data_IF_457418768752
#
_entry.id   IF_457418768752
#
_cell.length_a   1.000
_cell.length_b   1.000
_cell.length_c   1.000
_cell.angle_alpha   90.00
_cell.angle_beta   90.00
_cell.angle_gamma   90.00
#
_symmetry.space_group_name_H-M   'P 1'
#
loop_
_entity.id
_entity.type
_entity.pdbx_description
1 polymer ?
#
# COMPACT_ATOMS: atom_id res chain seq x y z
N UNK A 1 -54.07 0.81 -10.88
CA UNK A 1 -53.67 1.25 -11.72
C UNK A 1 -52.54 2.70 -10.77
N UNK A 2 -53.39 3.53 -9.72
CA UNK A 2 -52.93 4.64 -8.87
C UNK A 2 -51.43 4.07 -8.51
N UNK A 3 -51.29 2.89 -7.33
CA UNK A 3 -50.55 2.18 -6.91
C UNK A 3 -49.29 1.92 -7.22
N UNK A 4 -49.63 1.18 -8.33
CA UNK A 4 -48.41 0.94 -9.27
C UNK A 4 -47.66 1.97 -10.10
N UNK A 5 -47.76 2.80 -10.71
CA UNK A 5 -47.08 4.08 -10.92
C UNK A 5 -46.48 4.65 -9.52
N UNK A 6 -47.09 4.97 -8.67
CA UNK A 6 -46.45 5.55 -7.06
C UNK A 6 -45.19 4.57 -6.85
N UNK A 7 -45.21 3.25 -7.13
CA UNK A 7 -44.25 2.30 -6.41
C UNK A 7 -42.89 2.47 -7.45
N UNK A 8 -43.35 2.47 -9.15
CA UNK A 8 -42.46 2.83 -9.93
C UNK A 8 -41.68 4.19 -10.30
N UNK A 9 -42.32 5.24 -9.73
CA UNK A 9 -41.53 6.66 -9.55
C UNK A 9 -40.84 6.26 -8.39
N UNK A 10 -41.24 5.99 -6.80
CA UNK A 10 -40.39 5.69 -6.18
C UNK A 10 -39.05 4.67 -5.98
N UNK A 11 -38.93 3.97 -7.14
CA UNK A 11 -38.18 3.39 -7.29
C UNK A 11 -36.96 3.48 -8.15
N UNK A 12 -37.76 4.55 -9.23
CA UNK A 12 -36.95 5.56 -9.86
C UNK A 12 -36.27 6.47 -9.68
N UNK A 13 -36.66 7.09 -8.56
CA UNK A 13 -35.57 8.41 -8.02
C UNK A 13 -35.21 7.61 -7.01
N UNK A 14 -35.01 6.41 -6.40
CA UNK A 14 -34.09 5.71 -5.48
C UNK A 14 -33.11 4.96 -6.22
N UNK A 15 -33.52 4.57 -7.49
CA UNK A 15 -31.82 4.35 -8.50
C UNK A 15 -31.29 5.55 -8.87
N UNK A 16 -32.03 7.02 -8.90
CA UNK A 16 -31.68 7.68 -9.10
C UNK A 16 -30.67 8.17 -8.19
N UNK A 17 -31.13 8.57 -7.20
CA UNK A 17 -29.81 8.92 -5.38
C UNK A 17 -29.12 7.91 -5.78
N UNK A 18 -29.54 6.75 -6.07
CA UNK A 18 -28.17 5.72 -5.43
C UNK A 18 -26.99 6.10 -6.46
N UNK A 19 -27.30 5.70 -7.86
CA UNK A 19 -26.68 6.70 -9.13
C UNK A 19 -25.56 7.54 -8.87
N UNK A 20 -26.31 8.87 -8.09
CA UNK A 20 -25.89 10.29 -8.10
C UNK A 20 -24.69 9.92 -6.77
N UNK A 21 -25.30 9.32 -5.81
CA UNK A 21 -24.22 8.93 -4.91
C UNK A 21 -22.78 8.15 -4.66
N UNK A 22 -23.21 7.05 -5.90
CA UNK A 22 -21.94 6.11 -5.95
C UNK A 22 -21.41 7.05 -6.72
N UNK A 23 -21.11 8.32 -8.23
CA UNK A 23 -20.52 8.83 -8.75
C UNK A 23 -19.97 9.54 -7.44
N UNK A 24 -20.44 10.82 -7.01
CA UNK A 24 -19.89 11.34 -6.23
C UNK A 24 -18.81 10.67 -4.83
N UNK A 25 -18.81 9.35 -4.80
CA UNK A 25 -17.99 8.50 -4.29
C UNK A 25 -16.65 8.29 -5.29
N UNK A 26 -16.94 7.92 -6.36
CA UNK A 26 -15.86 7.68 -7.29
C UNK A 26 -14.97 8.77 -7.69
N UNK A 27 -16.06 10.21 -8.04
CA UNK A 27 -15.15 11.47 -8.03
C UNK A 27 -14.24 12.00 -6.88
N UNK A 28 -14.92 11.33 -5.40
CA UNK A 28 -13.94 12.24 -4.27
C UNK A 28 -12.70 10.81 -4.30
N UNK A 29 -13.09 9.83 -4.07
CA UNK A 29 -11.44 8.69 -4.42
C UNK A 29 -10.93 9.45 -5.58
N UNK A 30 -11.09 9.43 -7.12
CA UNK A 30 -10.42 10.11 -7.62
C UNK A 30 -9.71 11.22 -7.83
N UNK A 31 -10.46 12.14 -7.23
CA UNK A 31 -9.98 13.35 -6.56
C UNK A 31 -8.45 13.47 -5.66
N UNK A 32 -8.80 12.95 -4.52
CA UNK A 32 -7.71 12.13 -3.42
C UNK A 32 -6.42 11.70 -4.40
N UNK A 33 -7.02 10.54 -5.33
CA UNK A 33 -5.78 9.90 -6.28
C UNK A 33 -4.97 10.98 -6.98
N UNK A 34 -5.40 12.22 -7.66
CA UNK A 34 -4.71 13.02 -8.11
C UNK A 34 -3.99 14.33 -7.08
N UNK A 35 -4.55 14.42 -5.91
CA UNK A 35 -3.80 15.25 -5.02
C UNK A 35 -3.11 14.80 -4.17
N UNK A 36 -2.43 13.04 -4.52
CA UNK A 36 -1.21 12.92 -4.05
C UNK A 36 0.33 13.55 -4.56
N UNK A 37 0.99 14.06 -3.25
CA UNK A 37 2.07 14.93 -3.37
C UNK A 37 3.31 13.67 -4.06
N UNK A 38 3.63 14.09 -5.25
CA UNK A 38 4.82 13.47 -6.22
C UNK A 38 5.78 14.31 -5.87
N UNK A 39 6.83 14.01 -5.16
CA UNK A 39 8.10 14.60 -4.93
C UNK A 39 9.06 13.45 -4.78
N UNK A 40 10.53 14.21 -4.51
CA UNK A 40 11.48 13.05 -4.53
C UNK A 40 11.88 12.02 -4.03
N UNK A 41 10.75 12.04 -2.88
CA UNK A 41 10.53 10.78 -1.95
C UNK A 41 10.31 9.55 -2.41
N UNK A 42 9.94 9.22 -3.49
CA UNK A 42 9.43 8.18 -4.34
C UNK A 42 10.70 7.87 -5.03
N UNK A 43 11.75 8.93 -5.93
CA UNK A 43 12.77 8.35 -6.30
C UNK A 43 14.04 7.67 -5.33
N UNK A 44 14.14 8.45 -3.73
CA UNK A 44 14.89 7.88 -2.36
C UNK A 44 14.67 6.43 -2.57
N UNK A 45 13.06 6.37 -2.44
CA UNK A 45 12.45 5.37 -1.85
C UNK A 45 12.52 3.76 -2.71
N UNK A 46 12.72 4.54 -3.86
CA UNK A 46 12.89 3.48 -4.81
C UNK A 46 14.07 3.11 -4.60
N UNK A 47 15.30 4.35 -5.13
CA UNK A 47 16.91 3.50 -4.65
C UNK A 47 17.38 2.76 -3.36
N UNK A 48 16.86 3.51 -2.26
CA UNK A 48 16.74 2.50 -0.96
C UNK A 48 16.22 1.25 -1.38
N UNK A 49 15.38 0.87 -1.37
CA UNK A 49 14.85 -0.43 -1.18
C UNK A 49 15.56 -1.13 -2.80
N UNK A 50 15.69 -0.96 -3.71
CA UNK A 50 16.69 -1.50 -4.72
C UNK A 50 18.01 -1.66 -4.24
N UNK A 51 18.45 -0.64 -3.67
CA UNK A 51 20.00 -1.12 -2.81
C UNK A 51 20.14 -2.11 -1.81
N UNK A 52 19.08 -2.00 -1.11
CA UNK A 52 18.95 -2.89 0.29
C UNK A 52 18.60 -4.50 -0.33
N UNK A 53 17.28 -4.69 -0.87
CA UNK A 53 16.99 -5.90 -1.55
C UNK A 53 17.61 -6.72 -2.58
N UNK A 54 17.83 -5.96 -3.90
CA UNK A 54 18.21 -6.29 -4.67
C UNK A 54 19.79 -6.21 -4.83
N UNK A 55 20.77 -5.34 -3.92
CA UNK A 55 22.36 -5.19 -4.05
C UNK A 55 22.60 -6.17 -2.71
N UNK A 56 22.30 -5.81 -1.73
CA UNK A 56 22.39 -6.44 -0.56
C UNK A 56 22.17 -7.52 0.38
N UNK A 57 20.77 -8.27 -0.51
CA UNK A 57 20.17 -9.33 -0.31
C UNK A 57 19.01 -9.09 0.63
N UNK A 58 19.28 -8.34 1.41
CA UNK A 58 17.56 -8.13 1.98
C UNK A 58 16.21 -8.10 1.57
N UNK A 59 15.50 -7.98 2.68
CA UNK A 59 14.05 -7.99 2.07
C UNK A 59 13.28 -6.49 2.42
N UNK A 60 12.32 -5.89 1.95
CA UNK A 60 11.08 -5.05 2.33
C UNK A 60 10.12 -5.62 3.39
N UNK A 61 10.21 -5.92 4.31
CA UNK A 61 9.07 -5.81 5.26
C UNK A 61 7.74 -4.77 4.92
N UNK A 62 6.97 -5.63 5.45
CA UNK A 62 5.80 -4.01 5.00
C UNK A 62 5.14 -4.28 6.38
N UNK A 63 4.81 -3.43 6.92
CA UNK A 63 3.68 -3.32 8.38
C UNK A 63 2.62 -2.19 8.40
N UNK A 64 2.10 -2.66 9.57
CA UNK A 64 0.51 -1.12 9.35
C UNK A 64 -0.45 -2.55 10.56
N UNK A 65 -1.42 -1.78 11.19
CA UNK A 65 -2.61 -2.02 11.55
C UNK A 65 -4.10 -1.67 11.44
N UNK A 66 -4.44 -2.80 11.58
CA UNK A 66 -6.35 -2.59 11.00
C UNK A 66 -6.24 -2.21 9.78
N UNK A 67 -7.02 -1.33 9.07
CA UNK A 67 -7.39 -1.53 7.28
C UNK A 67 -5.46 -0.77 6.68
N UNK A 68 -4.99 0.03 7.19
CA UNK A 68 -3.69 -0.01 6.90
C UNK A 68 -2.50 -1.16 6.61
N UNK A 69 -3.02 -1.63 7.89
CA UNK A 69 -2.10 -3.39 7.67
C UNK A 69 -2.55 -4.28 6.65
N UNK A 70 -3.83 -4.43 6.34
CA UNK A 70 -4.30 -4.92 4.81
C UNK A 70 -3.55 -4.09 3.94
N UNK A 71 -3.99 -3.29 4.00
CA UNK A 71 -3.26 -2.46 2.51
C UNK A 71 -1.54 -2.27 2.42
N UNK A 72 -0.89 -2.79 3.43
CA UNK A 72 0.92 -3.46 3.77
C UNK A 72 0.68 -4.77 3.41
N UNK A 73 -0.20 -5.62 3.72
CA UNK A 73 0.04 -6.95 3.81
C UNK A 73 -0.58 -7.12 1.68
N UNK A 74 -1.24 -6.73 1.19
CA UNK A 74 -1.20 -6.80 -0.50
C UNK A 74 -0.33 -6.29 -0.95
N UNK A 75 0.96 -4.85 -0.43
CA UNK A 75 2.13 -4.50 -1.07
C UNK A 75 2.59 -5.52 -0.85
N UNK A 76 3.24 -6.54 0.31
CA UNK A 76 4.11 -7.46 0.61
C UNK A 76 3.65 -8.56 -0.75
N UNK A 77 2.86 -8.79 -1.00
CA UNK A 77 2.28 -10.14 -1.70
C UNK A 77 2.73 -9.85 -3.23
N UNK A 78 2.35 -8.17 -3.43
CA UNK A 78 2.11 -7.48 -4.60
C UNK A 78 3.75 -7.80 -5.32
N UNK A 79 4.75 -6.74 -4.52
CA UNK A 79 6.22 -7.12 -4.44
C UNK A 79 6.78 -8.51 -4.01
N UNK A 80 6.12 -9.24 -3.86
CA UNK A 80 6.57 -10.80 -3.84
C UNK A 80 6.79 -11.03 -5.42
N UNK A 81 5.92 -10.86 -5.58
CA UNK A 81 5.04 -11.13 -6.99
C UNK A 81 5.82 -10.99 -8.45
N UNK A 82 6.14 -9.29 -7.97
CA UNK A 82 6.66 -9.00 -9.31
C UNK A 82 8.04 -8.39 -9.02
N UNK A 83 9.05 -9.75 -8.30
CA UNK A 83 10.16 -9.73 -8.39
C UNK A 83 11.20 -8.72 -6.94
N UNK A 84 10.57 -7.96 -6.38
CA UNK A 84 11.21 -7.54 -5.18
C UNK A 84 10.92 -8.84 -3.66
N UNK A 85 11.72 -9.26 -3.30
CA UNK A 85 11.79 -10.20 -2.15
C UNK A 85 11.17 -9.32 -0.53
N UNK A 86 9.50 -9.64 -0.35
CA UNK A 86 8.94 -8.79 1.03
C UNK A 86 7.93 -9.57 1.38
N UNK A 87 7.86 -9.12 2.81
CA UNK A 87 6.70 -10.38 3.51
C UNK A 87 6.27 -9.00 4.67
N UNK A 88 4.67 -9.00 5.28
CA UNK A 88 4.22 -8.50 6.08
C UNK A 88 4.59 -9.12 7.26
N UNK A 89 4.39 -8.18 7.89
CA UNK A 89 4.80 -8.08 9.71
C UNK A 89 3.65 -7.78 10.42
N UNK A 90 2.84 -8.43 11.38
CA UNK A 90 1.98 -7.80 11.69
C UNK A 90 2.57 -6.60 13.15
N UNK A 91 2.15 -5.51 13.74
CA UNK A 91 3.04 -4.97 14.57
C UNK A 91 2.90 -5.88 15.88
N UNK A 92 1.73 -5.94 16.37
CA UNK A 92 1.55 -6.72 17.38
C UNK A 92 1.87 -8.32 18.01
N UNK A 93 2.45 -8.78 16.59
CA UNK A 93 2.98 -10.45 16.84
C UNK A 93 4.59 -10.43 16.33
N UNK A 94 4.61 -9.05 16.09
CA UNK A 94 6.44 -8.95 16.29
C UNK A 94 7.10 -9.03 17.93
N UNK A 95 5.83 -8.46 18.44
CA UNK A 95 6.38 -8.34 19.99
C UNK A 95 6.09 -10.17 20.98
N UNK A 96 5.73 -11.01 20.15
CA UNK A 96 5.66 -12.30 20.43
C UNK A 96 6.69 -13.65 19.87
N UNK A 97 7.79 -12.60 19.36
CA UNK A 97 8.34 -13.02 18.66
C UNK A 97 8.70 -13.22 16.69
N UNK A 98 7.94 -12.99 15.86
CA UNK A 98 8.15 -12.53 14.58
C UNK A 98 8.54 -11.64 14.68
N UNK A 99 9.50 -10.49 15.27
CA UNK A 99 10.09 -9.70 15.11
C UNK A 99 12.04 -10.30 14.42
N UNK A 100 11.32 -11.43 14.64
CA UNK A 100 13.04 -12.28 14.37
C UNK A 100 13.18 -12.94 12.76
N UNK A 101 12.01 -12.41 12.37
CA UNK A 101 11.99 -12.25 10.21
C UNK A 101 13.21 -11.49 10.03
N UNK A 102 13.50 -10.25 10.70
CA UNK A 102 14.11 -9.13 10.24
C UNK A 102 15.77 -9.56 10.27
N UNK A 103 16.49 -9.33 9.39
CA UNK A 103 17.79 -9.35 9.08
C UNK A 103 18.77 -7.62 8.86
N UNK A 104 20.09 -8.03 8.95
CA UNK A 104 20.48 -6.35 9.07
C UNK A 104 20.19 -5.76 7.45
N UNK A 105 19.84 -6.28 6.05
CA UNK A 105 20.22 -5.33 4.89
C UNK A 105 18.37 -5.27 4.79
N UNK A 106 17.84 -5.44 5.33
CA UNK A 106 16.21 -5.47 5.32
C UNK A 106 16.34 -3.80 5.59
N UNK A 107 14.86 -3.80 4.83
CA UNK A 107 13.73 -2.55 4.77
C UNK A 107 12.65 -2.47 5.39
N UNK A 108 12.11 -1.60 6.19
CA UNK A 108 10.85 -1.49 7.17
C UNK A 108 9.87 -0.39 6.40
N UNK A 109 8.78 -1.04 5.78
CA UNK A 109 7.78 0.07 5.10
C UNK A 109 7.02 0.19 6.10
N UNK A 110 6.12 0.86 6.68
CA UNK A 110 5.02 1.26 7.74
C UNK A 110 4.15 2.27 7.04
N UNK A 111 2.74 1.64 7.56
CA UNK A 111 1.47 2.56 6.76
C UNK A 111 0.62 2.86 8.11
N UNK A 112 0.56 4.14 8.13
CA UNK A 112 -0.44 5.00 9.08
C UNK A 112 -0.58 6.08 8.86
N UNK A 113 -2.06 6.04 9.12
CA UNK A 113 -3.32 7.48 8.27
C UNK A 113 -2.23 8.59 9.39
N UNK A 114 -2.37 8.39 11.02
CA UNK A 114 -2.25 9.47 11.27
C UNK A 114 -0.95 9.30 11.84
N UNK A 115 0.20 8.67 11.76
CA UNK A 115 1.19 8.22 12.33
C UNK A 115 1.32 8.03 13.78
N UNK A 116 0.16 8.13 14.60
CA UNK A 116 0.41 8.24 16.20
C UNK A 116 0.20 6.88 16.83
N UNK A 117 -0.05 5.24 16.00
CA UNK A 117 -0.15 3.86 15.96
C UNK A 117 0.54 3.75 17.10
N UNK A 118 0.20 3.47 18.37
CA UNK A 118 1.72 2.78 19.41
C UNK A 118 1.88 1.71 18.98
N UNK A 119 1.40 0.85 18.61
CA UNK A 119 2.00 -0.52 17.79
C UNK A 119 2.96 -0.67 16.79
N UNK A 120 2.90 0.57 15.88
CA UNK A 120 3.74 1.05 14.91
C UNK A 120 4.86 1.41 15.54
N UNK A 121 4.77 2.76 16.62
CA UNK A 121 6.00 3.24 17.13
C UNK A 121 6.51 2.06 18.06
N UNK A 122 5.94 1.06 18.83
CA UNK A 122 6.67 0.13 19.63
C UNK A 122 7.38 -0.47 18.54
N UNK A 123 7.17 -1.32 17.64
CA UNK A 123 7.84 -2.23 16.34
C UNK A 123 8.98 -1.03 15.87
N UNK A 124 9.18 0.00 15.93
CA UNK A 124 10.38 0.87 15.54
C UNK A 124 11.62 0.92 16.94
N UNK A 125 11.09 1.17 17.78
CA UNK A 125 11.84 0.79 18.83
C UNK A 125 12.78 -0.32 19.48
N UNK A 126 11.34 -1.27 19.25
CA UNK A 126 11.92 -2.73 18.89
C UNK A 126 12.81 -3.24 18.10
N UNK A 127 13.15 -2.87 16.98
CA UNK A 127 13.54 -3.03 15.97
C UNK A 127 15.44 -2.24 15.62
N UNK A 128 15.32 -0.92 16.07
CA UNK A 128 16.06 -0.27 16.39
C UNK A 128 17.08 -1.01 17.41
N UNK A 129 16.57 -1.91 18.45
CA UNK A 129 17.23 -2.91 19.30
C UNK A 129 17.79 -4.09 18.76
N UNK A 130 17.44 -4.32 17.89
CA UNK A 130 17.60 -5.59 17.15
C UNK A 130 18.69 -4.95 15.99
N UNK A 131 18.48 -3.83 15.16
CA UNK A 131 19.19 -3.52 14.14
C UNK A 131 19.23 -2.13 13.80
N UNK A 132 20.62 -1.38 14.54
CA UNK A 132 20.33 0.24 14.33
C UNK A 132 19.95 0.69 13.21
N UNK A 133 20.19 0.06 12.20
CA UNK A 133 21.11 0.54 10.78
C UNK A 133 19.51 0.10 10.02
N UNK A 134 18.68 -0.09 10.27
CA UNK A 134 17.39 -0.71 9.22
C UNK A 134 16.87 0.42 8.83
N UNK A 135 16.71 0.69 7.52
CA UNK A 135 15.82 2.04 7.18
C UNK A 135 14.47 1.98 7.08
N UNK A 136 13.60 3.20 7.57
CA UNK A 136 12.28 3.15 7.84
C UNK A 136 11.68 3.78 6.59
N UNK A 137 10.73 3.21 6.00
CA UNK A 137 9.73 4.01 5.33
C UNK A 137 8.24 4.35 5.62
N UNK A 138 7.97 5.58 5.57
CA UNK A 138 6.71 5.49 5.90
C UNK A 138 5.21 6.61 5.39
N UNK A 139 4.46 5.62 4.97
CA UNK A 139 3.18 6.42 4.25
C UNK A 139 2.07 6.74 4.92
N UNK A 140 1.79 7.69 5.15
CA UNK A 140 1.20 8.72 6.30
C UNK A 140 0.19 9.45 5.61
N UNK A 141 -0.78 10.11 6.46
CA UNK A 141 -1.50 10.78 5.98
C UNK A 141 -0.93 12.68 7.10
N UNK A 142 -0.08 12.14 7.99
CA UNK A 142 0.50 13.22 8.95
C UNK A 142 1.81 13.55 8.54
N UNK A 143 2.43 14.79 8.14
CA UNK A 143 4.05 14.60 7.93
C UNK A 143 4.54 15.15 9.49
N UNK A 144 3.39 15.97 9.94
CA UNK A 144 4.37 16.44 11.46
C UNK A 144 3.87 15.30 12.64
N UNK A 145 3.38 14.10 12.31
CA UNK A 145 2.77 13.01 13.21
C UNK A 145 4.57 12.31 13.79
N UNK A 146 4.43 11.98 14.82
CA UNK A 146 5.49 11.27 15.77
C UNK A 146 6.00 10.37 14.60
N UNK A 147 5.36 9.53 14.26
CA UNK A 147 6.01 8.67 13.49
C UNK A 147 6.65 9.06 12.09
N UNK A 148 6.24 9.98 11.21
CA UNK A 148 7.19 11.04 10.33
C UNK A 148 8.25 11.44 10.92
N UNK A 149 8.01 11.87 11.85
CA UNK A 149 9.74 12.30 12.51
C UNK A 149 10.47 11.62 12.88
N UNK A 150 10.40 10.27 12.59
CA UNK A 150 11.71 9.51 13.06
C UNK A 150 12.10 8.56 11.82
N UNK A 151 11.94 9.30 10.42
CA UNK A 151 12.39 8.60 9.17
C UNK A 151 12.10 9.90 8.53
N UNK A 152 13.57 10.38 7.40
CA UNK A 152 13.42 10.93 6.21
C UNK A 152 13.01 10.38 5.08
N UNK A 153 12.33 9.44 5.18
CA UNK A 153 11.73 8.70 3.65
C UNK A 153 10.00 8.55 3.85
N UNK A 154 9.51 9.82 3.97
CA UNK A 154 7.89 9.97 3.94
C UNK A 154 7.44 9.91 2.30
N UNK A 155 6.31 9.28 2.25
CA UNK A 155 5.38 9.31 1.40
C UNK A 155 4.03 9.88 2.02
N UNK A 156 4.14 10.79 1.86
CA UNK A 156 2.66 11.56 2.00
C UNK A 156 1.19 11.27 1.18
N UNK A 157 0.49 11.01 2.00
CA UNK A 157 -1.29 10.49 1.04
C UNK A 157 -1.59 11.95 0.63
N UNK A 158 -1.28 12.65 1.25
CA UNK A 158 -2.29 14.19 1.30
C UNK A 158 -3.53 14.37 2.01
N UNK A 159 -3.29 13.52 2.91
CA UNK A 159 -4.38 13.95 4.19
C UNK A 159 -5.84 13.74 3.82
N UNK A 160 -6.16 12.73 2.56
CA UNK A 160 -8.23 13.17 2.17
C UNK A 160 -8.67 12.64 3.13
N UNK A 161 -9.90 13.46 3.30
CA UNK A 161 -11.12 12.87 3.87
C UNK A 161 -11.53 11.41 3.86
N UNK A 162 -12.01 11.43 4.57
CA UNK A 162 -13.07 9.71 4.06
C UNK A 162 -14.38 9.94 3.54
N UNK A 163 -14.76 9.27 2.38
CA UNK A 163 -15.96 9.47 2.20
C UNK A 163 -17.19 9.03 2.45
N UNK A 164 -16.76 8.29 3.57
CA UNK A 164 -18.08 7.64 4.38
C UNK A 164 -18.77 9.30 5.37
N UNK A 165 -19.93 8.64 5.18
CA UNK A 165 -21.17 9.68 6.02
C UNK A 165 -20.33 10.28 7.26
N UNK A 166 -19.80 9.71 8.36
CA UNK A 166 -19.00 9.33 9.53
C UNK A 166 -17.55 10.14 9.83
N UNK A 167 -16.91 10.09 7.96
CA UNK A 167 -15.66 10.47 7.80
C UNK A 167 -14.87 9.64 8.98
N UNK A 168 -14.96 8.78 9.25
CA UNK A 168 -14.26 7.48 10.34
C UNK A 168 -13.58 6.83 9.61
N UNK A 169 -14.54 5.91 8.54
CA UNK A 169 -14.16 4.54 7.94
C UNK A 169 -13.35 4.65 7.12
N UNK A 170 -12.12 3.99 7.05
CA UNK A 170 -10.96 4.19 6.22
C UNK A 170 -11.80 3.48 5.09
N UNK A 171 -11.68 4.32 4.13
CA UNK A 171 -11.87 4.46 2.68
C UNK A 171 -10.94 4.86 1.82
N UNK A 172 -11.39 6.29 1.50
CA UNK A 172 -10.03 7.30 0.76
C UNK A 172 -8.75 6.64 1.02
N UNK A 173 -8.37 6.94 2.56
CA UNK A 173 -6.98 7.06 3.23
C UNK A 173 -6.50 5.83 2.42
N UNK A 174 -7.27 4.31 2.67
CA UNK A 174 -6.71 3.02 2.34
C UNK A 174 -6.60 2.89 0.36
N UNK A 175 -7.23 4.03 -0.30
CA UNK A 175 -6.92 3.68 -1.47
C UNK A 175 -5.96 4.57 -1.86
N UNK A 176 -5.88 5.59 -1.52
CA UNK A 176 -4.30 6.38 -1.92
C UNK A 176 -3.18 5.52 -1.06
N UNK A 177 -3.23 4.87 0.02
CA UNK A 177 -2.22 4.36 0.15
C UNK A 177 -2.14 3.42 -0.58
N UNK A 178 -3.46 2.01 -1.14
CA UNK A 178 -2.60 1.28 -2.13
C UNK A 178 -2.29 1.64 -3.61
N UNK A 179 -2.97 2.67 -4.20
CA UNK A 179 -2.28 3.59 -5.26
C UNK A 179 -0.58 3.97 -4.92
N UNK A 180 -0.36 4.62 -3.44
CA UNK A 180 1.16 4.68 -3.39
C UNK A 180 2.16 3.89 -3.34
N UNK A 181 1.28 2.56 -2.57
CA UNK A 181 1.98 0.89 -3.40
C UNK A 181 2.28 0.69 -4.47
N UNK A 182 1.62 1.20 -5.28
CA UNK A 182 1.60 0.12 -7.40
C UNK A 182 2.21 1.02 -7.73
N UNK A 183 2.37 2.15 -7.45
CA UNK A 183 3.74 3.02 -7.87
C UNK A 183 4.91 2.87 -7.10
N UNK A 184 5.02 2.93 -6.00
CA UNK A 184 6.61 1.59 -5.90
C UNK A 184 7.01 0.83 -6.64
N UNK A 185 5.55 -0.91 -6.94
CA UNK A 185 5.54 -1.56 -7.15
C UNK A 185 6.07 -1.56 -8.64
N UNK A 186 5.35 -0.55 -8.94
CA UNK A 186 5.35 -0.28 -10.80
C UNK A 186 7.34 0.22 -11.40
N UNK A 187 7.65 1.21 -10.34
CA UNK A 187 8.71 1.96 -11.10
C UNK A 187 10.15 1.34 -10.26
N UNK A 188 10.03 -0.24 -8.96
CA UNK A 188 10.85 -0.74 -8.85
C UNK A 188 10.62 -1.74 -9.88
N UNK A 189 9.71 -2.24 -10.64
CA UNK A 189 9.83 -3.73 -11.84
C UNK A 189 10.44 -2.54 -13.03
N UNK A 190 10.11 -1.66 -12.79
CA UNK A 190 11.08 -0.64 -14.24
C UNK A 190 12.83 -0.78 -13.77
N UNK A 191 12.58 -0.67 -12.44
CA UNK A 191 14.58 -0.49 -12.03
C UNK A 191 15.15 -1.54 -11.96
N UNK A 192 14.10 -2.86 -12.21
CA UNK A 192 15.07 -4.16 -11.94
C UNK A 192 15.00 -5.12 -13.28
N UNK A 193 14.08 -4.25 -14.02
CA UNK A 193 14.24 -4.71 -15.74
C UNK A 193 13.18 -6.30 -15.41
N UNK A 194 12.48 -5.81 -14.87
CA UNK A 194 11.73 -6.89 -14.66
C UNK A 194 10.45 -7.37 -16.12
N UNK A 195 9.93 -8.36 -16.67
CA UNK A 195 9.44 -9.24 -17.48
C UNK A 195 8.98 -9.85 -17.57
N UNK A 196 8.12 -10.36 -18.75
CA UNK A 196 7.10 -11.47 -19.02
C UNK A 196 7.25 -13.03 -18.49
N UNK A 197 8.56 -13.12 -18.89
CA UNK A 197 9.83 -14.57 -18.55
C UNK A 197 9.82 -14.77 -16.94
N UNK A 198 10.41 -13.22 -16.09
CA UNK A 198 10.27 -13.27 -15.18
C UNK A 198 9.09 -13.39 -13.91
N UNK A 199 8.17 -12.95 -14.55
CA UNK A 199 6.51 -12.68 -14.37
C UNK A 199 5.99 -14.48 -14.10
N UNK A 200 6.20 -15.24 -15.36
CA UNK A 200 6.10 -16.69 -15.62
C UNK A 200 6.30 -17.18 -14.81
N UNK A 201 8.02 -17.14 -14.06
CA UNK A 201 8.31 -18.11 -13.16
C UNK A 201 7.74 -18.35 -11.96
N UNK A 202 7.00 -16.74 -11.37
CA UNK A 202 6.53 -16.77 -10.17
C UNK A 202 4.66 -16.75 -9.88
N UNK A 203 4.24 -17.10 -11.23
CA UNK A 203 2.91 -17.40 -11.98
C UNK A 203 2.70 -18.37 -12.48
N UNK A 204 2.78 -19.73 -11.80
CA UNK A 204 2.72 -20.90 -12.57
C UNK A 204 0.84 -21.42 -13.01
N UNK A 205 0.32 -21.36 -12.16
CA UNK A 205 -1.61 -21.23 -12.00
C UNK A 205 -2.18 -20.28 -13.17
N UNK A 206 -3.26 -20.31 -13.72
CA UNK A 206 -4.29 -19.35 -13.96
C UNK A 206 -4.44 -18.34 -15.26
N UNK A 207 -5.38 -17.50 -15.59
CA UNK A 207 -5.09 -16.47 -16.79
C UNK A 207 -3.57 -15.84 -16.34
N UNK A 208 -3.15 -15.33 -15.55
CA UNK A 208 -2.10 -14.41 -15.75
C UNK A 208 -0.70 -15.22 -16.26
N UNK A 209 -0.56 -16.36 -15.42
CA UNK A 209 0.72 -17.07 -16.06
C UNK A 209 0.34 -17.78 -17.51
N UNK A 210 -0.69 -18.23 -18.05
CA UNK A 210 -0.95 -18.28 -19.17
C UNK A 210 -0.33 -17.05 -20.06
N UNK A 211 -1.09 -16.29 -20.17
CA UNK A 211 -0.29 -14.99 -21.02
C UNK A 211 0.82 -14.50 -20.39
N UNK A 212 1.32 -14.69 -19.43
CA UNK A 212 3.06 -14.28 -19.25
C UNK A 212 3.80 -15.32 -20.32
N UNK A 213 3.96 -16.26 -20.25
CA UNK A 213 4.49 -17.63 -21.28
C UNK A 213 4.01 -17.39 -22.30
N UNK A 214 2.84 -16.72 -23.05
CA UNK A 214 2.45 -16.54 -24.65
C UNK A 214 3.25 -15.49 -25.05
N UNK A 215 3.45 -13.77 -24.30
CA UNK A 215 4.23 -13.21 -24.22
C UNK A 215 5.69 -13.15 -24.46
N UNK A 216 6.75 -14.09 -23.38
CA UNK A 216 7.74 -14.30 -23.64
C UNK A 216 8.32 -15.15 -24.83
N UNK A 217 7.28 -15.67 -25.46
CA UNK A 217 7.77 -16.30 -26.82
C UNK A 217 7.93 -15.63 -27.67
N UNK A 218 7.02 -14.33 -28.01
CA UNK A 218 7.14 -13.23 -28.59
C UNK A 218 8.18 -12.09 -28.88
N UNK A 219 8.82 -12.23 -28.00
CA UNK A 219 10.97 -11.65 -27.89
C UNK A 219 12.02 -12.58 -28.06
#
# INVERSE_FOLDING_TARGET
MLFQNNILITLATNIGFMKTRVNKIFDAEATAIRNIPVTENYEKVVNLIFKHVHKLDGKLVTSGMGKAGQVAHNMATTFSSTGTPSVFLHPSEAQHGDLGIFQKNDVLLVISNSGKTREIIELLELIKNLFVEVPVIVITGDEESPLAKKTEYILFTGGPDEVCTLGLTPTTSTTVMTVIGDALVVLLMEKIGFNSSEYSKRHHGGYLGDKSRTQSVRI
#
